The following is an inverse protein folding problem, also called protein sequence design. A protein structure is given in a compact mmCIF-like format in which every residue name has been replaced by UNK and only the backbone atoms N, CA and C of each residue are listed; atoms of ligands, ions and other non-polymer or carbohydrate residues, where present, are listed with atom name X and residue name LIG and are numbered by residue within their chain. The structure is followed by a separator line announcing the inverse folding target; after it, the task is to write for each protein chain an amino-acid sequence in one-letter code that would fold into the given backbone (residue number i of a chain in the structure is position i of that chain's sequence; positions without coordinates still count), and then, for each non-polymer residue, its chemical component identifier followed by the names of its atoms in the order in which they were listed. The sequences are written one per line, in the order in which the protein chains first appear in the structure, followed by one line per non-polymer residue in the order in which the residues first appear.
data_IF_045555051266
#
_entry.id   IF_045555051266
#
_cell.length_a   1.000
_cell.length_b   1.000
_cell.length_c   1.000
_cell.angle_alpha   90.00
_cell.angle_beta   90.00
_cell.angle_gamma   90.00
#
_symmetry.space_group_name_H-M   'P 1'
#
loop_
_entity.id
_entity.type
_entity.pdbx_description
1 polymer ?
#
# COMPACT_ATOMS: atom_id res chain seq x y z
N UNK A 1 -21.88 47.55 -8.80
CA UNK A 1 -20.82 46.80 -10.04
C UNK A 1 -19.78 46.55 -8.95
N UNK A 2 -19.41 47.31 -8.08
CA UNK A 2 -18.29 47.12 -7.15
C UNK A 2 -18.39 45.96 -6.37
N UNK A 3 -19.58 45.64 -5.75
CA UNK A 3 -20.10 44.23 -4.79
C UNK A 3 -19.54 43.03 -5.70
N UNK A 4 -20.01 43.06 -6.84
CA UNK A 4 -19.94 41.53 -7.64
C UNK A 4 -18.18 41.12 -7.69
N UNK A 5 -17.71 42.47 -8.01
CA UNK A 5 -16.28 42.44 -8.15
C UNK A 5 -15.20 41.79 -7.06
N UNK A 6 -15.72 42.63 -5.48
CA UNK A 6 -14.90 41.95 -4.35
C UNK A 6 -15.65 40.65 -3.90
N UNK A 7 -16.94 39.79 -4.33
CA UNK A 7 -17.32 39.27 -3.73
C UNK A 7 -16.39 37.60 -4.96
N UNK A 8 -16.23 37.69 -5.77
CA UNK A 8 -15.31 37.39 -7.15
C UNK A 8 -13.75 37.09 -6.54
N UNK A 9 -13.16 38.18 -5.98
CA UNK A 9 -12.16 38.12 -5.72
C UNK A 9 -11.95 37.72 -4.25
N UNK A 10 -12.87 37.62 -3.65
CA UNK A 10 -12.99 36.83 -1.88
C UNK A 10 -12.99 35.26 -2.63
N UNK A 11 -13.60 34.70 -3.49
CA UNK A 11 -13.98 33.26 -3.95
C UNK A 11 -12.67 33.07 -4.44
N UNK A 12 -12.04 33.43 -5.17
CA UNK A 12 -10.76 33.22 -5.91
C UNK A 12 -9.78 33.59 -4.86
N UNK A 13 -9.64 34.29 -3.85
CA UNK A 13 -8.80 34.03 -2.70
C UNK A 13 -9.01 32.96 -1.77
N UNK A 14 -10.28 32.52 -1.06
CA UNK A 14 -10.28 31.30 -0.83
C UNK A 14 -10.42 30.17 -1.53
N UNK A 15 -10.17 30.07 -3.24
CA UNK A 15 -9.49 29.04 -3.95
C UNK A 15 -8.37 29.18 -3.65
N UNK A 16 -7.51 30.33 -4.01
CA UNK A 16 -6.02 29.99 -3.97
C UNK A 16 -5.72 29.95 -2.76
N UNK A 17 -5.83 29.80 -1.35
CA UNK A 17 -5.67 29.50 -0.20
C UNK A 17 -6.07 28.31 -0.32
N UNK A 18 -7.44 27.53 -0.69
CA UNK A 18 -7.91 25.97 -0.47
C UNK A 18 -6.55 25.18 -1.48
N UNK A 19 -5.91 25.88 -3.10
CA UNK A 19 -5.18 25.78 -3.37
C UNK A 19 -4.01 25.64 -2.80
N UNK A 20 -3.50 26.44 -1.90
CA UNK A 20 -2.22 26.16 -1.31
C UNK A 20 -2.26 24.96 -0.16
N UNK A 21 -3.51 24.87 0.78
CA UNK A 21 -3.87 23.71 1.67
C UNK A 21 -4.08 22.39 1.02
N UNK A 22 -3.91 22.08 0.16
CA UNK A 22 -4.13 20.57 -0.82
C UNK A 22 -2.29 20.42 -1.44
N UNK A 23 -1.34 21.22 -1.62
CA UNK A 23 -0.21 20.97 -2.27
C UNK A 23 0.85 20.34 -1.00
N UNK A 24 0.18 20.17 -0.26
CA UNK A 24 0.99 19.10 0.65
C UNK A 24 2.17 18.23 0.56
N UNK A 25 3.30 18.75 -0.02
CA UNK A 25 4.15 17.09 -0.18
C UNK A 25 4.38 16.22 0.50
N UNK A 26 3.64 15.11 0.63
CA UNK A 26 3.33 13.73 1.47
C UNK A 26 4.69 13.51 1.46
N UNK A 27 5.67 13.48 2.78
CA UNK A 27 6.56 12.34 2.90
C UNK A 27 6.39 11.55 3.95
N UNK A 28 7.24 10.46 4.18
CA UNK A 28 7.27 9.10 5.01
C UNK A 28 8.03 9.43 6.14
N UNK A 29 7.73 8.99 7.35
CA UNK A 29 8.95 8.34 8.48
C UNK A 29 8.93 7.10 8.56
N UNK A 30 9.73 6.37 8.84
CA UNK A 30 9.69 4.73 9.55
C UNK A 30 9.08 4.49 10.49
N UNK A 31 8.18 3.96 10.31
CA UNK A 31 6.75 3.98 11.23
C UNK A 31 7.35 2.91 12.49
N UNK A 32 7.47 2.80 13.91
CA UNK A 32 8.06 1.97 15.14
C UNK A 32 7.43 0.82 15.12
N UNK A 33 7.44 -0.20 15.37
CA UNK A 33 7.21 -1.77 15.62
C UNK A 33 6.72 -1.88 16.72
N UNK A 34 5.36 -2.33 17.01
CA UNK A 34 4.63 -3.06 17.83
C UNK A 34 5.28 -3.38 18.68
N UNK A 35 6.19 -4.23 18.63
CA UNK A 35 7.58 -5.32 19.40
C UNK A 35 8.69 -5.08 18.58
N UNK A 36 9.67 -5.85 19.92
CA UNK A 36 10.80 -6.45 19.51
C UNK A 36 11.45 -6.61 18.26
N UNK A 37 12.81 -6.53 17.98
CA UNK A 37 12.99 -7.29 16.76
C UNK A 37 12.92 -9.02 16.86
N UNK A 38 13.84 -9.23 18.07
CA UNK A 38 13.51 -10.34 18.62
C UNK A 38 12.07 -10.72 19.04
N UNK A 39 10.96 -10.71 19.11
CA UNK A 39 9.58 -11.12 19.32
C UNK A 39 9.02 -11.92 18.42
N UNK A 40 9.69 -12.07 17.39
CA UNK A 40 9.15 -13.14 15.70
C UNK A 40 10.37 -14.41 16.25
N UNK A 41 11.24 -14.62 17.28
CA UNK A 41 12.14 -15.48 16.94
C UNK A 41 11.45 -17.11 17.10
N UNK A 42 12.79 -17.72 16.28
CA UNK A 42 12.17 -18.96 15.69
C UNK A 42 11.19 -18.67 14.62
N UNK A 43 10.96 -17.87 13.94
CA UNK A 43 10.22 -17.81 12.81
C UNK A 43 11.01 -16.80 12.11
N UNK A 44 11.33 -15.43 12.20
CA UNK A 44 11.88 -14.80 11.57
C UNK A 44 13.12 -14.17 12.76
N UNK A 45 14.30 -14.42 12.60
CA UNK A 45 15.35 -14.00 14.08
C UNK A 45 15.45 -12.31 13.75
N UNK A 46 15.74 -11.96 15.17
CA UNK A 46 15.75 -10.58 15.29
C UNK A 46 16.93 -9.80 14.58
N UNK A 47 18.26 -10.29 13.81
CA UNK A 47 19.17 -9.66 12.78
C UNK A 47 18.20 -9.29 11.68
N UNK A 48 17.67 -10.38 10.92
CA UNK A 48 16.58 -9.97 9.81
C UNK A 48 15.51 -9.15 9.88
N UNK A 49 14.66 -9.30 10.98
CA UNK A 49 13.90 -7.89 11.69
C UNK A 49 14.63 -6.19 11.64
N UNK A 50 15.56 -6.64 12.34
CA UNK A 50 16.50 -5.06 12.27
C UNK A 50 16.44 -4.50 11.05
N UNK A 51 17.15 -5.65 10.17
CA UNK A 51 17.87 -4.67 8.63
C UNK A 51 16.71 -4.72 7.94
N UNK A 52 15.85 -5.68 7.67
CA UNK A 52 14.59 -5.60 6.90
C UNK A 52 13.78 -4.09 7.37
N UNK A 53 13.62 -3.69 8.52
CA UNK A 53 13.10 -2.64 8.95
C UNK A 53 13.88 -1.41 9.00
N UNK A 54 15.66 -1.31 9.36
CA UNK A 54 16.37 -0.55 9.64
C UNK A 54 16.74 -0.23 8.38
N UNK A 55 17.02 -0.73 7.41
CA UNK A 55 17.70 -0.71 6.15
C UNK A 55 16.94 -0.47 4.73
N UNK A 56 16.15 -1.98 4.12
CA UNK A 56 15.34 -2.31 3.44
C UNK A 56 13.97 -1.23 3.37
N UNK A 57 13.15 -1.23 4.55
CA UNK A 57 12.20 -0.55 4.54
C UNK A 57 12.41 1.09 4.40
N UNK A 58 13.36 1.49 5.63
CA UNK A 58 14.20 2.84 5.54
C UNK A 58 14.43 2.95 4.14
N UNK A 59 15.01 2.71 3.39
CA UNK A 59 15.48 2.83 1.98
C UNK A 59 14.44 3.54 1.14
N UNK A 60 13.03 2.49 1.10
CA UNK A 60 12.03 2.68 0.19
C UNK A 60 11.81 4.16 0.58
N UNK A 61 11.03 4.12 1.82
CA UNK A 61 10.98 5.94 2.23
C UNK A 61 11.83 6.88 2.05
N UNK A 62 13.00 6.80 2.50
CA UNK A 62 14.09 7.63 1.53
C UNK A 62 14.17 8.16 0.36
N UNK A 63 13.74 7.14 -0.42
CA UNK A 63 14.21 6.80 -2.07
C UNK A 63 12.70 7.61 -2.68
N UNK A 64 11.57 7.23 -2.25
CA UNK A 64 10.00 7.71 -2.25
C UNK A 64 10.24 9.62 -1.88
N UNK A 65 10.73 9.90 -1.02
CA UNK A 65 10.88 11.19 -0.37
C UNK A 65 11.79 12.26 -1.01
N UNK A 66 12.98 11.54 -1.26
CA UNK A 66 13.59 12.08 -2.74
C UNK A 66 13.00 12.56 -4.11
N UNK A 67 12.15 11.25 -4.51
CA UNK A 67 11.36 11.34 -6.18
C UNK A 67 10.48 12.21 -6.16
N UNK A 68 9.12 12.30 -4.59
CA UNK A 68 8.02 13.10 -4.51
C UNK A 68 9.11 14.86 -4.63
N UNK A 69 9.96 14.59 -3.92
CA UNK A 69 10.13 16.10 -4.35
C UNK A 69 11.08 16.82 -5.11
N UNK A 70 11.36 15.87 -6.39
CA UNK A 70 12.02 16.09 -7.84
C UNK A 70 11.21 15.95 -8.48
N UNK A 71 9.45 15.36 -8.12
CA UNK A 71 8.28 15.49 -8.58
C UNK A 71 7.92 16.90 -8.93
N UNK A 72 7.86 17.33 -7.61
CA UNK A 72 7.59 18.87 -7.20
C UNK A 72 8.39 19.91 -7.79
N UNK A 73 9.69 19.97 -8.18
CA UNK A 73 10.64 20.61 -8.71
C UNK A 73 10.19 20.54 -10.00
N UNK A 74 10.19 20.02 -10.95
CA UNK A 74 9.52 19.06 -12.12
C UNK A 74 8.57 19.92 -12.40
N UNK A 75 7.40 19.46 -11.44
CA UNK A 75 5.90 20.10 -12.05
C UNK A 75 6.30 22.17 -11.79
N UNK A 76 6.78 22.69 -11.10
CA UNK A 76 6.95 23.90 -10.69
C UNK A 76 7.51 24.27 -11.94
N UNK A 77 8.76 23.35 -12.39
CA UNK A 77 8.94 24.27 -13.75
C UNK A 77 8.64 23.81 -15.24
N UNK A 78 7.27 23.14 -15.00
CA UNK A 78 6.97 22.90 -16.20
C UNK A 78 7.48 21.79 -16.93
N UNK A 79 8.87 20.80 -16.32
CA UNK A 79 8.83 19.85 -16.71
C UNK A 79 8.46 18.25 -17.06
N UNK A 80 7.60 18.25 -17.78
CA UNK A 80 6.40 17.11 -18.14
C UNK A 80 7.85 15.87 -17.98
N UNK A 81 8.87 15.57 -18.93
CA UNK A 81 9.70 14.81 -19.36
C UNK A 81 10.29 13.98 -17.91
N UNK A 82 10.86 15.05 -17.42
CA UNK A 82 11.42 14.31 -15.67
C UNK A 82 10.17 13.85 -14.87
N UNK A 83 9.20 14.63 -14.54
CA UNK A 83 8.12 13.92 -13.64
C UNK A 83 7.40 12.67 -14.67
N UNK A 84 7.56 12.47 -15.65
CA UNK A 84 6.83 10.93 -16.15
C UNK A 84 8.24 10.07 -15.68
N UNK A 85 9.24 10.32 -16.14
CA UNK A 85 10.29 9.55 -15.47
C UNK A 85 10.48 9.10 -14.18
N UNK A 86 9.98 9.96 -13.31
CA UNK A 86 9.90 9.41 -11.80
C UNK A 86 9.12 8.83 -11.46
N UNK A 87 8.01 8.68 -12.37
CA UNK A 87 6.64 8.23 -11.79
C UNK A 87 7.26 5.86 -11.45
N UNK A 88 8.28 5.80 -12.01
CA UNK A 88 8.61 4.42 -11.73
C UNK A 88 9.12 4.19 -10.76
N UNK A 89 10.28 4.93 -10.00
CA UNK A 89 10.63 5.29 -8.94
C UNK A 89 9.49 5.67 -7.85
N UNK A 90 8.76 6.50 -7.95
CA UNK A 90 7.69 6.79 -6.85
C UNK A 90 7.10 5.56 -6.65
N UNK A 91 6.48 5.10 -7.76
CA UNK A 91 5.62 3.76 -7.73
C UNK A 91 6.54 2.42 -6.98
N UNK A 92 7.60 2.12 -7.56
CA UNK A 92 8.49 0.97 -7.00
C UNK A 92 8.30 1.19 -5.43
N UNK A 93 8.85 2.35 -4.83
CA UNK A 93 9.04 3.09 -3.71
C UNK A 93 8.13 3.11 -2.53
N UNK A 94 7.06 3.91 -2.93
CA UNK A 94 5.94 3.89 -2.28
C UNK A 94 5.29 2.22 -2.25
N UNK A 95 5.15 1.79 -2.85
CA UNK A 95 4.75 0.50 -2.63
C UNK A 95 5.73 -0.73 -1.82
N UNK A 96 6.63 -0.34 -2.05
CA UNK A 96 7.82 -1.04 -1.09
C UNK A 96 7.38 -0.37 0.65
N UNK A 97 7.39 0.52 0.27
CA UNK A 97 6.82 1.38 2.09
C UNK A 97 5.77 0.92 2.35
N UNK A 98 4.74 1.20 1.70
CA UNK A 98 3.14 0.39 1.94
C UNK A 98 3.14 -1.14 2.41
N UNK A 99 3.72 -2.22 1.30
CA UNK A 99 3.91 -3.15 1.50
C UNK A 99 4.40 -3.41 3.16
N UNK A 100 5.91 -3.15 3.46
CA UNK A 100 6.39 -3.40 4.36
C UNK A 100 5.52 -2.87 5.60
N UNK A 101 5.05 -1.59 5.74
CA UNK A 101 3.99 -1.17 6.75
C UNK A 101 2.82 -2.21 7.07
N UNK A 102 2.63 -3.15 5.83
CA UNK A 102 1.30 -3.83 6.35
C UNK A 102 1.88 -5.50 6.53
N UNK A 103 3.09 -5.79 6.19
CA UNK A 103 3.81 -6.90 6.45
C UNK A 103 4.23 -6.72 8.18
N UNK A 104 4.56 -5.72 8.75
CA UNK A 104 5.03 -5.52 10.23
C UNK A 104 3.67 -5.71 10.83
N UNK A 105 2.55 -5.14 10.53
CA UNK A 105 1.13 -4.96 11.11
C UNK A 105 0.38 -6.30 11.00
N UNK A 106 1.03 -7.30 9.76
CA UNK A 106 0.08 -9.17 9.90
C UNK A 106 1.71 -9.81 10.37
N UNK A 107 2.25 -9.20 10.99
CA UNK A 107 3.13 -10.29 12.56
C UNK A 107 2.74 -9.93 13.85
N UNK A 108 2.48 -10.91 14.68
CA UNK A 108 2.73 -10.40 16.48
C UNK A 108 3.46 -11.31 16.55
N UNK A 109 3.90 -11.37 17.83
CA UNK A 109 4.47 -12.06 18.70
C UNK A 109 3.42 -13.32 19.22
N UNK A 110 4.40 -14.54 19.51
CA UNK A 110 3.13 -15.74 19.92
C UNK A 110 2.41 -15.73 21.11
N UNK A 111 2.83 -14.84 21.85
CA UNK A 111 2.19 -14.93 23.15
C UNK A 111 1.35 -13.39 23.16
N UNK A 112 1.00 -12.64 22.02
CA UNK A 112 0.16 -11.83 21.26
C UNK A 112 -0.76 -12.25 20.53
N UNK A 113 -1.24 -13.44 19.96
CA UNK A 113 -1.83 -14.00 19.35
C UNK A 113 -1.21 -14.27 17.91
N UNK A 114 0.03 -14.47 17.75
CA UNK A 114 0.36 -14.31 16.34
C UNK A 114 0.51 -15.80 16.47
N UNK A 115 -0.08 -16.35 14.97
CA UNK A 115 -0.24 -17.73 14.36
C UNK A 115 -1.83 -18.44 14.89
N UNK A 116 -2.67 -17.71 15.44
CA UNK A 116 -3.88 -18.33 16.40
C UNK A 116 -4.74 -17.98 14.36
N UNK A 117 -5.62 -18.97 14.37
CA UNK A 117 -6.04 -19.12 13.49
C UNK A 117 -7.43 -17.93 13.70
N UNK A 118 -7.85 -17.04 12.59
CA UNK A 118 -8.82 -16.13 12.39
C UNK A 118 -10.43 -17.08 12.98
N UNK A 119 -11.15 -16.40 13.54
CA UNK A 119 -12.69 -16.54 13.64
C UNK A 119 -13.77 -15.69 12.70
N UNK A 120 -14.52 -15.55 13.07
CA UNK A 120 -16.02 -14.91 12.90
C UNK A 120 -15.98 -14.58 11.43
N UNK A 121 -16.20 -13.67 11.06
CA UNK A 121 -16.74 -13.03 9.50
C UNK A 121 -15.12 -13.96 8.70
N UNK A 122 -13.85 -13.10 8.89
CA UNK A 122 -12.70 -13.66 8.04
C UNK A 122 -12.54 -14.60 8.49
N UNK A 123 -12.91 -15.87 9.36
CA UNK A 123 -12.97 -17.34 9.01
C UNK A 123 -13.53 -18.24 8.73
N UNK A 124 -14.75 -17.48 8.64
CA UNK A 124 -16.35 -17.78 7.85
C UNK A 124 -15.66 -17.87 6.36
N UNK A 125 -15.17 -16.68 6.17
CA UNK A 125 -15.24 -15.87 4.66
C UNK A 125 -13.75 -17.34 4.07
N UNK A 126 -13.01 -17.49 4.74
CA UNK A 126 -11.99 -18.41 4.40
C UNK A 126 -12.30 -19.17 3.94
N UNK A 127 -13.09 -20.60 5.32
CA UNK A 127 -13.69 -21.53 4.94
C UNK A 127 -14.95 -21.90 3.88
N UNK A 128 -15.18 -20.70 3.54
CA UNK A 128 -16.22 -20.60 2.07
C UNK A 128 -15.50 -20.69 0.92
N UNK A 129 -14.51 -19.85 0.73
CA UNK A 129 -13.17 -19.43 -0.43
C UNK A 129 -12.41 -20.30 -0.56
N UNK A 130 -11.87 -21.18 1.02
CA UNK A 130 -10.81 -22.15 0.64
C UNK A 130 -10.90 -23.42 1.07
N UNK A 131 -12.10 -23.71 1.55
CA UNK A 131 -12.32 -25.05 2.44
C UNK A 131 -11.98 -24.74 4.09
N UNK A 132 -10.43 -24.28 4.42
CA UNK A 132 -10.18 -24.26 5.28
C UNK A 132 -8.78 -22.98 5.46
N UNK A 133 -8.59 -23.01 6.70
CA UNK A 133 -6.84 -22.16 6.67
C UNK A 133 -6.22 -22.86 6.29
N UNK A 134 -5.92 -23.79 6.41
CA UNK A 134 -5.10 -25.19 6.39
C UNK A 134 -4.88 -24.78 4.57
N UNK A 135 -5.72 -25.31 3.91
CA UNK A 135 -5.59 -25.09 2.54
C UNK A 135 -5.52 -23.63 1.90
N UNK A 136 -5.96 -22.39 2.51
CA UNK A 136 -5.62 -21.14 2.26
C UNK A 136 -4.07 -21.34 2.25
N UNK A 137 -3.40 -21.65 3.36
CA UNK A 137 -1.57 -21.89 3.43
C UNK A 137 -1.04 -22.41 2.63
N UNK A 138 -1.77 -23.72 2.59
CA UNK A 138 -0.93 -24.57 1.23
C UNK A 138 -1.25 -23.72 -0.19
N UNK A 139 -2.44 -23.60 -0.62
CA UNK A 139 -2.43 -22.39 -1.86
C UNK A 139 -1.41 -21.41 -1.64
N UNK A 140 -1.42 -20.50 -0.47
CA UNK A 140 -0.18 -19.23 -0.80
C UNK A 140 0.62 -20.02 -1.19
N UNK A 141 1.71 -21.03 -0.25
CA UNK A 141 3.04 -21.23 -0.34
C UNK A 141 2.87 -21.87 -1.64
N UNK A 142 2.17 -22.43 -2.61
CA UNK A 142 2.48 -23.06 -3.21
C UNK A 142 2.59 -22.61 -4.41
N UNK A 143 1.53 -21.15 -4.26
CA UNK A 143 1.19 -20.28 -5.83
C UNK A 143 1.91 -18.84 -5.75
N UNK A 144 2.42 -18.44 -4.40
CA UNK A 144 2.50 -17.47 -4.39
C UNK A 144 1.60 -16.33 -5.62
N UNK A 145 0.86 -15.39 -4.74
CA UNK A 145 -0.07 -14.76 -5.01
C UNK A 145 0.15 -13.38 -5.08
N UNK A 146 0.15 -12.24 -6.19
CA UNK A 146 0.34 -11.18 -5.90
C UNK A 146 -1.00 -10.89 -6.89
N UNK A 147 -2.12 -10.28 -6.41
CA UNK A 147 -2.96 -9.75 -7.17
C UNK A 147 -2.98 -8.32 -6.87
N UNK A 148 -3.41 -7.14 -8.00
CA UNK A 148 -3.39 -6.22 -8.18
C UNK A 148 -5.31 -5.39 -9.04
N UNK A 149 -5.64 -4.90 -8.05
CA UNK A 149 -6.79 -4.55 -9.09
C UNK A 149 -7.26 -3.11 -8.00
N UNK A 150 -7.94 -2.37 -8.75
CA UNK A 150 -8.46 -1.14 -7.80
C UNK A 150 -9.09 -1.18 -6.82
N UNK A 151 -9.86 -2.35 -6.58
CA UNK A 151 -11.07 -2.60 -5.82
C UNK A 151 -10.70 -3.33 -4.50
N UNK A 152 -9.27 -3.81 -4.58
CA UNK A 152 -8.54 -4.93 -3.46
C UNK A 152 -8.20 -4.09 -2.41
N UNK A 153 -8.87 -4.74 -1.39
CA UNK A 153 -8.03 -4.17 0.06
C UNK A 153 -6.90 -5.58 0.50
N UNK A 154 -5.83 -5.42 0.59
CA UNK A 154 -4.62 -6.14 1.19
C UNK A 154 -5.07 -6.36 2.60
N UNK A 155 -5.46 -7.83 2.70
CA UNK A 155 -5.89 -8.41 4.37
C UNK A 155 -4.86 -9.02 5.21
N UNK A 156 -3.77 -9.73 4.34
CA UNK A 156 -2.71 -10.18 4.98
C UNK A 156 -1.34 -10.01 3.65
N UNK A 157 -0.21 -9.59 4.31
CA UNK A 157 0.88 -9.26 3.25
C UNK A 157 2.52 -10.54 4.35
N UNK A 158 2.84 -11.44 3.17
CA UNK A 158 4.09 -11.73 3.07
C UNK A 158 5.19 -11.79 2.34
N UNK A 159 6.34 -11.05 3.07
CA UNK A 159 7.52 -10.75 2.20
C UNK A 159 8.37 -12.23 1.58
N UNK A 160 9.03 -12.09 0.46
CA UNK A 160 9.37 -13.17 0.04
C UNK A 160 10.65 -13.03 -0.53
N UNK A 161 11.37 -11.63 -0.56
CA UNK A 161 12.46 -11.02 -0.77
C UNK A 161 13.59 -11.98 0.16
N UNK A 162 14.75 -12.27 -0.23
CA UNK A 162 15.76 -13.01 0.05
C UNK A 162 16.39 -12.39 1.12
N UNK A 163 15.92 -10.91 1.55
CA UNK A 163 16.29 -9.74 2.58
C UNK A 163 15.45 -10.57 3.94
N UNK A 164 14.61 -10.78 3.65
CA UNK A 164 13.59 -11.52 4.92
C UNK A 164 13.95 -12.90 5.48
N UNK A 165 14.44 -13.64 4.78
CA UNK A 165 14.62 -15.17 5.02
C UNK A 165 16.48 -15.76 4.87
N UNK A 166 16.84 -14.96 3.80
CA UNK A 166 18.25 -15.92 3.77
C UNK A 166 18.94 -16.01 4.66
N UNK A 167 19.14 -14.95 5.98
CA UNK A 167 20.42 -15.01 6.90
C UNK A 167 20.32 -16.31 7.62
N UNK A 168 18.72 -16.46 7.79
CA UNK A 168 18.27 -17.91 9.06
C UNK A 168 17.96 -18.73 8.38
N UNK A 169 17.47 -18.84 6.99
CA UNK A 169 16.95 -19.90 5.75
C UNK A 169 17.85 -20.22 4.64
N UNK A 170 18.38 -19.22 4.43
CA UNK A 170 19.85 -19.53 3.45
C UNK A 170 18.37 -19.18 1.79
N UNK A 171 18.90 -20.44 1.34
CA UNK A 171 18.08 -20.63 -0.04
C UNK A 171 16.96 -21.66 0.06
N UNK A 172 16.30 -22.14 1.35
CA UNK A 172 15.29 -22.96 1.72
C UNK A 172 13.97 -21.93 1.75
N UNK A 173 13.09 -21.15 1.06
CA UNK A 173 12.44 -20.34 1.51
C UNK A 173 11.01 -21.04 1.57
N UNK A 174 11.14 -22.67 1.18
CA UNK A 174 9.80 -23.48 1.94
C UNK A 174 10.10 -23.31 3.17
N UNK A 175 11.23 -23.33 3.79
CA UNK A 175 11.19 -23.60 5.10
C UNK A 175 10.64 -21.92 6.46
N UNK A 176 11.39 -21.22 5.84
CA UNK A 176 10.68 -19.62 5.77
C UNK A 176 9.15 -19.61 6.09
N UNK A 177 8.43 -20.11 4.65
CA UNK A 177 6.93 -19.97 4.34
C UNK A 177 6.11 -21.31 6.13
N UNK A 178 7.03 -22.21 5.82
CA UNK A 178 6.59 -23.32 7.16
C UNK A 178 6.43 -22.29 8.01
N UNK A 179 7.10 -21.52 8.24
CA UNK A 179 7.60 -20.55 9.83
C UNK A 179 6.86 -19.15 9.97
N UNK A 180 6.41 -18.46 8.62
CA UNK A 180 6.30 -17.49 8.98
C UNK A 180 4.73 -17.48 9.81
N UNK A 181 3.76 -18.57 9.03
CA UNK A 181 2.44 -18.68 9.55
C UNK A 181 2.15 -18.94 11.17
N UNK A 182 3.28 -19.29 12.16
CA UNK A 182 3.33 -18.83 13.21
C UNK A 182 2.96 -17.53 13.99
N UNK A 183 3.28 -16.72 13.42
CA UNK A 183 3.65 -15.31 13.86
C UNK A 183 2.80 -14.29 13.46
N UNK A 184 1.59 -14.97 12.07
CA UNK A 184 0.68 -13.82 11.44
C UNK A 184 0.22 -13.43 12.29
N UNK A 185 -0.45 -12.33 12.40
CA UNK A 185 -1.45 -11.64 12.97
C UNK A 185 -2.88 -11.66 12.35
N UNK A 186 -3.52 -12.61 12.37
CA UNK A 186 -4.49 -12.88 12.47
C UNK A 186 -6.14 -12.10 12.33
N UNK A 187 -5.88 -11.54 13.73
CA UNK A 187 -6.40 -10.28 14.32
C UNK A 187 -6.35 -8.97 13.56
N UNK A 188 -5.16 -8.41 13.16
CA UNK A 188 -5.32 -7.17 12.63
C UNK A 188 -5.94 -7.80 11.29
N UNK A 189 -6.18 -8.95 10.59
CA UNK A 189 -6.74 -9.39 9.30
C UNK A 189 -7.96 -8.97 9.45
N UNK A 190 -8.50 -9.62 10.74
CA UNK A 190 -9.85 -9.46 10.89
C UNK A 190 -10.25 -8.02 10.90
N UNK A 191 -9.65 -7.35 12.06
CA UNK A 191 -10.39 -5.96 11.88
C UNK A 191 -9.36 -4.75 10.70
N UNK A 192 -8.89 -5.25 9.94
CA UNK A 192 -9.12 -4.96 8.21
C UNK A 192 -10.17 -4.98 7.51
N UNK A 193 -10.60 -6.89 7.68
CA UNK A 193 -11.75 -7.41 7.25
C UNK A 193 -12.78 -6.46 7.39
N UNK A 194 -12.91 -6.27 8.57
CA UNK A 194 -14.64 -5.90 9.50
C UNK A 194 -14.46 -4.47 8.79
N UNK A 195 -13.63 -3.46 8.93
CA UNK A 195 -13.91 -2.17 7.96
C UNK A 195 -14.14 -2.07 6.95
N UNK A 196 -13.51 -2.78 5.91
CA UNK A 196 -14.04 -2.97 4.96
C UNK A 196 -15.41 -3.10 4.50
N UNK A 197 -16.32 -4.00 5.83
CA UNK A 197 -17.87 -4.19 5.63
C UNK A 197 -18.33 -2.96 6.15
N UNK A 198 -18.07 -2.20 7.11
CA UNK A 198 -18.73 -1.01 7.36
C UNK A 198 -18.60 0.02 5.96
N UNK A 199 -17.98 0.07 5.55
CA UNK A 199 -17.81 1.10 4.13
C UNK A 199 -18.74 0.74 2.95
N UNK A 200 -19.66 1.19 3.15
CA UNK A 200 -20.98 1.88 2.43
C UNK A 200 -19.89 2.05 0.83
N UNK A 201 -20.67 1.71 -0.07
CA UNK A 201 -20.14 1.68 -1.38
C UNK A 201 -19.59 3.36 -1.98
N UNK A 202 -21.10 3.76 -1.28
CA UNK A 202 -20.95 5.83 -1.32
C UNK A 202 -19.36 6.19 -0.79
N UNK A 203 -18.76 5.82 -0.15
CA UNK A 203 -17.36 5.99 0.18
C UNK A 203 -15.94 5.66 0.54
N UNK A 204 -16.04 4.81 -0.64
CA UNK A 204 -14.91 5.00 -1.90
C UNK A 204 -14.14 5.98 -2.42
N UNK A 205 -15.00 6.83 -2.34
CA UNK A 205 -14.52 8.17 -2.95
C UNK A 205 -13.48 8.90 -2.17
N UNK A 206 -12.48 8.25 -1.30
CA UNK A 206 -11.38 9.00 -0.84
C UNK A 206 -10.04 8.57 -1.66
N UNK A 207 -10.26 7.37 -2.44
CA UNK A 207 -9.54 6.92 -3.67
C UNK A 207 -9.38 7.87 -4.78
N UNK A 208 -11.21 8.48 -4.85
CA UNK A 208 -11.61 8.59 -6.22
C UNK A 208 -11.48 10.50 -5.93
N UNK A 209 -11.41 10.95 -4.91
CA UNK A 209 -11.34 12.24 -4.42
C UNK A 209 -9.34 12.91 -4.23
N UNK A 210 -8.71 12.08 -3.86
CA UNK A 210 -7.50 12.12 -4.60
C UNK A 210 -6.95 11.82 -6.15
N UNK A 211 -7.94 11.14 -6.57
CA UNK A 211 -7.86 11.05 -8.53
C UNK A 211 -8.52 12.46 -9.40
N UNK A 212 -9.89 12.90 -8.63
CA UNK A 212 -10.21 13.97 -8.75
C UNK A 212 -9.29 15.07 -8.37
N UNK A 213 -8.70 15.11 -7.15
CA UNK A 213 -7.65 15.90 -6.90
C UNK A 213 -6.74 16.39 -8.37
N UNK A 214 -6.22 15.32 -8.60
CA UNK A 214 -4.96 15.18 -10.21
C UNK A 214 -5.41 15.45 -10.69
N UNK A 215 -6.47 15.40 -11.37
CA UNK A 215 -7.49 15.48 -12.59
C UNK A 215 -8.03 17.18 -12.20
N UNK A 216 -8.31 18.20 -11.29
CA UNK A 216 -8.55 19.36 -11.35
C UNK A 216 -7.11 19.99 -11.05
N UNK A 217 -6.06 19.81 -10.63
CA UNK A 217 -4.86 20.24 -11.28
C UNK A 217 -4.23 20.61 -12.75
N UNK A 218 -4.65 19.13 -12.69
CA UNK A 218 -4.33 19.09 -14.86
C UNK A 218 -4.99 20.51 -15.30
N UNK A 219 -6.49 20.34 -14.93
CA UNK A 219 -6.85 21.13 -15.91
C UNK A 219 -7.11 22.41 -15.37
N UNK A 220 -6.13 23.13 -13.96
CA UNK A 220 -6.00 24.54 -13.56
C UNK A 220 -5.14 25.18 -14.29
N UNK A 221 -4.19 24.39 -14.61
CA UNK A 221 -2.47 24.94 -15.34
C UNK A 221 -2.81 25.72 -17.03
N UNK A 222 -3.56 25.14 -17.60
CA UNK A 222 -3.70 25.80 -18.57
C UNK A 222 -2.16 24.88 -19.63
N UNK A 223 -1.83 23.69 -19.38
CA UNK A 223 -0.33 23.60 -20.13
C UNK A 223 -0.75 22.66 -21.35
N UNK A 224 -0.45 23.22 -22.43
CA UNK A 224 -0.79 22.61 -23.81
C UNK A 224 -1.54 21.33 -24.10
N UNK A 225 -2.65 22.13 -25.14
CA UNK A 225 -3.59 20.69 -24.91
C UNK A 225 -3.30 19.87 -26.19
N UNK A 226 -1.47 19.56 -26.07
CA UNK A 226 -1.37 18.44 -26.88
C UNK A 226 -0.29 17.16 -26.21
N UNK A 227 -0.39 17.78 -24.59
CA UNK A 227 -0.15 16.74 -23.41
C UNK A 227 -1.67 15.65 -23.15
N UNK A 228 -2.00 14.24 -24.04
CA UNK A 228 -3.34 14.34 -24.00
C UNK A 228 -2.96 13.39 -23.16
N UNK A 229 -4.80 12.94 -22.69
CA UNK A 229 -5.68 12.40 -21.85
C UNK A 229 -4.48 10.95 -21.23
N UNK A 230 -3.90 10.51 -22.36
CA UNK A 230 -2.68 9.70 -21.69
C UNK A 230 -1.44 9.82 -20.70
N UNK A 231 -1.48 10.66 -20.55
CA UNK A 231 -0.75 11.48 -19.38
C UNK A 231 -1.30 11.52 -18.26
N UNK A 232 -2.54 11.93 -18.33
CA UNK A 232 -3.63 12.14 -17.02
C UNK A 232 -3.96 10.82 -16.84
N UNK A 233 -3.95 9.67 -17.93
CA UNK A 233 -4.60 8.46 -17.51
C UNK A 233 -3.47 7.46 -17.27
N UNK A 234 -1.81 7.84 -17.11
CA UNK A 234 -1.07 7.51 -16.50
C UNK A 234 -0.60 7.50 -15.16
N UNK A 235 -0.93 8.77 -15.05
CA UNK A 235 -1.09 9.24 -13.13
C UNK A 235 -2.34 8.62 -12.55
N UNK A 236 -3.08 8.47 -13.22
CA UNK A 236 -4.61 7.85 -12.91
C UNK A 236 -4.45 6.06 -12.61
N UNK A 237 -3.91 5.78 -13.90
CA UNK A 237 -3.32 4.46 -13.98
C UNK A 237 -2.06 3.96 -12.65
N UNK A 238 -1.42 4.85 -12.72
CA UNK A 238 -0.03 4.73 -11.49
C UNK A 238 -0.91 4.37 -10.12
N UNK A 239 -2.00 5.16 -9.89
CA UNK A 239 -2.92 5.20 -8.70
C UNK A 239 -3.59 4.11 -8.63
N UNK A 240 -3.73 3.24 -9.26
CA UNK A 240 -4.39 1.80 -9.34
C UNK A 240 -3.68 0.79 -9.26
N UNK A 241 -2.24 0.49 -9.55
CA UNK A 241 -1.28 -0.38 -9.46
C UNK A 241 -0.36 -0.08 -8.49
N UNK A 242 -1.02 -0.61 -7.05
CA UNK A 242 -0.12 -0.54 -5.84
C UNK A 242 0.44 -1.85 -5.41
N UNK A 243 1.38 -2.10 -4.87
CA UNK A 243 1.99 -2.97 -4.90
C UNK A 243 2.97 -3.57 -5.84
N UNK A 244 4.28 -3.93 -5.40
CA UNK A 244 5.63 -4.41 -6.57
C UNK A 244 5.34 -5.53 -6.13
N UNK A 245 5.68 -6.70 -7.18
CA UNK A 245 5.31 -8.43 -6.88
C UNK A 245 6.29 -9.23 -5.98
N UNK A 246 6.92 -8.17 -5.13
CA UNK A 246 7.62 -8.61 -4.01
C UNK A 246 7.47 -9.16 -2.90
N UNK A 247 5.68 -9.01 -2.64
CA UNK A 247 4.85 -9.54 -1.89
C UNK A 247 4.19 -10.83 -2.11
N UNK A 248 4.43 -11.93 -1.09
CA UNK A 248 3.93 -13.11 -1.96
C UNK A 248 2.52 -12.82 -0.95
N UNK A 249 1.57 -12.87 -1.63
CA UNK A 249 0.01 -12.97 -1.14
C UNK A 249 -0.44 -11.79 -0.23
N UNK A 250 -1.40 -10.70 -0.77
CA UNK A 250 -2.32 -9.89 -0.37
C UNK A 250 -3.44 -11.18 -0.27
N UNK A 251 -4.55 -11.32 0.59
CA UNK A 251 -5.74 -11.92 1.04
C UNK A 251 -6.46 -10.39 0.51
N UNK A 252 -7.08 -10.90 -0.17
CA UNK A 252 -7.71 -9.15 -1.21
C UNK A 252 -9.29 -9.46 -0.68
N UNK A 253 -10.03 -8.61 -0.38
CA UNK A 253 -11.30 -8.69 -0.17
C UNK A 253 -12.05 -7.51 -1.35
N UNK A 254 -12.77 -7.47 -2.24
CA UNK A 254 -13.89 -6.70 -2.95
C UNK A 254 -14.78 -6.80 -2.39
N UNK A 255 -14.94 -5.30 -1.87
CA UNK A 255 -16.30 -4.87 -1.35
C UNK A 255 -17.24 -6.07 -0.57
N UNK A 256 -18.34 -6.08 -0.51
CA UNK A 256 -18.75 -7.47 -0.01
C UNK A 256 -18.70 -9.00 -0.53
N UNK A 257 -18.20 -8.81 -1.15
CA UNK A 257 -17.56 -10.43 -2.48
C UNK A 257 -16.63 -11.04 -1.43
N UNK A 258 -16.94 -12.38 -1.97
CA UNK A 258 -15.51 -13.66 -0.94
C UNK A 258 -14.24 -13.05 -1.04
N UNK A 259 -13.60 -13.40 -0.39
CA UNK A 259 -12.25 -13.63 -0.58
C UNK A 259 -11.20 -14.35 -1.82
N UNK A 260 -10.76 -13.34 -2.53
CA UNK A 260 -10.18 -13.95 -3.63
C UNK A 260 -8.34 -14.35 -3.51
N UNK A 261 -8.09 -14.89 -4.49
CA UNK A 261 -6.66 -15.16 -4.96
C UNK A 261 -6.74 -15.08 -5.94
N UNK A 262 -6.01 -14.43 -7.16
CA UNK A 262 -5.76 -14.38 -8.48
C UNK A 262 -4.09 -15.53 -8.42
N UNK A 263 -4.89 -16.02 -9.50
CA UNK A 263 -3.67 -16.85 -10.41
C UNK A 263 -3.37 -15.64 -11.26
N UNK A 264 -2.06 -15.65 -12.18
CA UNK A 264 -1.82 -15.08 -13.64
C UNK A 264 -2.63 -15.33 -14.44
#
# INVERSE_FOLDING_TARGET
MALRTLAIAKTLGAISKFQQHVRGLQTFTLPDLSYDYGALELAISGEIMQLHHQKQHQTCIRNYNKAIKQLDDAITKGDASTAVKLHIAIKFNVGGHVNHSIFWKNLAPTNEGGGVPPHGSLGLAINQSFSSVEKLIAKMNAEGAAVQGPSLVPLLGIDVWEHVYYLQYKNVRPDYLKNIWKVINWKYASEVEGQIIYLEPHETTMVIDFCIHLLQLYSSHNISKDLDAFTAAIVVSIAFSFIPASLVVAIMKAGHSPIVFSHN
#
